data_IF_725791413196
#
_entry.id   IF_725791413196
#
_cell.length_a   1.000
_cell.length_b   1.000
_cell.length_c   1.000
_cell.angle_alpha   90.00
_cell.angle_beta   90.00
_cell.angle_gamma   90.00
#
_symmetry.space_group_name_H-M   'P 1'
#
loop_
_entity.id
_entity.type
_entity.pdbx_description
1 polymer ?
#
# COMPACT_ATOMS: atom_id res chain seq x y z
N UNK A 1 2.82 -22.99 0.29
CA UNK A 1 2.80 -23.16 -1.42
C UNK A 1 1.75 -22.25 -1.51
N UNK A 2 2.28 -21.12 -2.21
CA UNK A 2 1.24 -20.23 -2.80
C UNK A 2 1.37 -20.11 -4.39
N UNK A 3 0.26 -20.66 -4.92
CA UNK A 3 0.19 -20.50 -6.29
C UNK A 3 -0.50 -19.34 -6.91
N UNK A 4 0.02 -18.24 -7.18
CA UNK A 4 -1.21 -17.52 -7.94
C UNK A 4 -0.91 -17.82 -9.32
N UNK A 5 -2.02 -18.91 -9.88
CA UNK A 5 -2.16 -18.66 -10.91
C UNK A 5 -2.88 -16.96 -11.52
N UNK A 6 -2.20 -16.42 -12.33
CA UNK A 6 -2.30 -15.41 -13.22
C UNK A 6 -2.99 -14.08 -12.14
N UNK A 7 -2.42 -13.49 -11.39
CA UNK A 7 -2.86 -11.96 -10.95
C UNK A 7 -4.20 -11.05 -11.62
N UNK A 8 -5.07 -11.30 -10.99
CA UNK A 8 -6.52 -10.22 -11.36
C UNK A 8 -5.77 -9.44 -12.54
N UNK A 9 -6.48 -9.39 -13.62
CA UNK A 9 -5.93 -8.86 -14.58
C UNK A 9 -6.29 -7.00 -14.68
N UNK A 10 -5.25 -6.72 -14.65
CA UNK A 10 -4.56 -5.11 -14.17
C UNK A 10 -3.92 -4.96 -13.24
N UNK A 11 -4.31 -5.96 -12.32
CA UNK A 11 -3.38 -6.03 -10.84
C UNK A 11 -1.71 -5.56 -10.98
N UNK A 12 -0.79 -4.87 -10.60
CA UNK A 12 0.25 -5.19 -11.19
C UNK A 12 0.91 -5.14 -9.44
N UNK A 13 1.34 -6.07 -8.95
CA UNK A 13 2.27 -6.61 -7.52
C UNK A 13 3.58 -5.54 -7.56
N UNK A 14 3.62 -4.79 -6.91
CA UNK A 14 4.93 -4.09 -6.54
C UNK A 14 5.37 -3.21 -5.07
N UNK A 15 5.91 -2.27 -5.05
CA UNK A 15 6.12 -2.08 -3.58
C UNK A 15 6.61 -2.80 -2.29
N UNK A 16 7.04 -3.83 -2.99
CA UNK A 16 6.54 -5.20 -1.86
C UNK A 16 8.06 -5.29 -1.26
N UNK A 17 8.60 -6.09 -0.29
CA UNK A 17 9.72 -6.76 0.28
C UNK A 17 9.98 -8.06 0.16
N UNK A 18 10.80 -8.99 -0.51
CA UNK A 18 10.91 -10.00 -0.74
C UNK A 18 12.59 -10.36 0.41
N UNK A 19 12.46 -10.41 1.71
CA UNK A 19 13.52 -10.65 2.52
C UNK A 19 13.41 -12.50 2.99
N UNK A 20 14.24 -12.50 2.95
CA UNK A 20 14.99 -14.41 2.89
C UNK A 20 16.43 -14.65 3.19
N UNK A 21 16.11 -15.94 3.94
CA UNK A 21 17.88 -16.19 3.99
C UNK A 21 18.37 -16.72 3.10
N UNK A 22 17.13 -17.78 2.37
CA UNK A 22 17.57 -18.80 0.82
C UNK A 22 17.36 -17.61 -0.20
N UNK A 23 17.79 -18.43 -1.53
CA UNK A 23 17.82 -17.62 -2.45
C UNK A 23 16.08 -17.69 -2.92
N UNK A 24 15.73 -16.45 -3.57
CA UNK A 24 14.44 -16.05 -3.64
C UNK A 24 13.84 -17.08 -5.05
N UNK A 25 12.50 -18.12 -5.14
CA UNK A 25 11.95 -18.76 -6.18
C UNK A 25 10.75 -18.56 -6.40
N UNK A 26 10.32 -17.79 -7.31
CA UNK A 26 9.01 -17.21 -7.75
C UNK A 26 8.32 -18.50 -8.81
N UNK A 27 7.11 -18.97 -8.42
CA UNK A 27 6.22 -19.36 -9.68
C UNK A 27 5.35 -18.17 -9.83
N UNK A 28 5.76 -18.36 -11.87
CA UNK A 28 4.72 -17.46 -12.48
C UNK A 28 4.54 -18.36 -13.81
N UNK A 29 3.32 -18.03 -13.91
CA UNK A 29 2.45 -18.99 -16.07
C UNK A 29 3.33 -20.19 -15.43
N UNK A 30 2.92 -20.98 -14.48
CA UNK A 30 3.28 -22.38 -14.40
C UNK A 30 4.88 -22.61 -14.15
N UNK A 31 5.66 -21.83 -14.11
CA UNK A 31 7.56 -22.13 -14.35
C UNK A 31 7.35 -21.50 -12.81
N UNK A 32 8.97 -22.54 -12.74
CA UNK A 32 9.83 -21.66 -11.23
C UNK A 32 10.78 -21.13 -12.08
N UNK A 33 11.34 -19.81 -11.43
CA UNK A 33 12.18 -18.83 -11.90
C UNK A 33 12.96 -17.88 -10.47
N UNK A 34 13.97 -17.41 -10.60
CA UNK A 34 14.72 -16.35 -9.83
C UNK A 34 13.78 -15.33 -10.26
N UNK A 35 14.39 -14.47 -8.77
CA UNK A 35 13.82 -13.27 -8.67
C UNK A 35 13.98 -12.41 -10.31
N UNK A 36 15.27 -12.33 -10.78
CA UNK A 36 15.63 -11.66 -12.06
C UNK A 36 14.68 -12.38 -13.19
N UNK A 37 14.77 -13.29 -13.11
CA UNK A 37 13.99 -13.72 -14.41
C UNK A 37 11.81 -13.61 -14.03
N UNK A 38 12.19 -13.20 -13.02
CA UNK A 38 10.88 -13.12 -12.65
C UNK A 38 10.51 -11.55 -12.74
N UNK A 39 11.19 -11.04 -12.48
CA UNK A 39 10.64 -9.44 -12.89
C UNK A 39 11.06 -9.06 -14.38
N UNK A 40 11.36 -9.79 -14.60
CA UNK A 40 12.02 -9.59 -16.45
C UNK A 40 10.60 -9.80 -17.08
N UNK A 41 9.80 -10.89 -16.40
CA UNK A 41 8.98 -11.76 -17.28
C UNK A 41 7.34 -11.67 -16.80
N UNK A 42 7.70 -11.43 -15.47
CA UNK A 42 6.23 -10.94 -15.25
C UNK A 42 5.91 -9.33 -15.40
N UNK A 43 7.01 -8.55 -15.58
CA UNK A 43 6.83 -7.23 -15.25
C UNK A 43 6.16 -6.58 -14.03
N UNK A 44 5.93 -7.71 -12.76
CA UNK A 44 5.89 -6.88 -11.64
C UNK A 44 6.62 -6.71 -11.18
N UNK A 45 6.70 -5.93 -9.89
CA UNK A 45 7.68 -5.72 -8.38
C UNK A 45 9.01 -4.50 -8.66
N UNK A 46 8.88 -3.75 -10.28
CA UNK A 46 9.44 -3.40 -10.36
C UNK A 46 10.42 -2.46 -9.14
N UNK A 47 9.49 -2.11 -8.70
CA UNK A 47 10.27 -0.86 -6.95
C UNK A 47 10.49 -1.66 -6.04
N UNK A 48 10.17 -3.11 -6.12
CA UNK A 48 10.55 -4.24 -4.95
C UNK A 48 11.19 -4.36 -4.72
N UNK A 49 12.12 -4.61 -3.17
CA UNK A 49 13.47 -5.01 -2.10
C UNK A 49 13.39 -6.14 -1.93
N UNK A 50 14.37 -6.63 -1.72
CA UNK A 50 14.91 -7.64 -1.42
C UNK A 50 15.95 -7.34 -0.69
N UNK A 51 16.17 -6.81 0.94
CA UNK A 51 16.46 -5.90 1.45
C UNK A 51 16.15 -6.58 3.36
N UNK A 52 17.25 -6.49 4.31
CA UNK A 52 16.99 -6.96 5.44
C UNK A 52 15.50 -5.51 5.65
N UNK A 53 14.36 -5.55 6.82
CA UNK A 53 13.58 -4.69 6.52
C UNK A 53 14.04 -3.99 7.61
N UNK A 54 15.13 -4.30 8.21
CA UNK A 54 15.75 -3.41 9.89
C UNK A 54 14.55 -3.60 10.76
N UNK A 55 13.62 -4.54 11.22
CA UNK A 55 12.65 -4.36 12.27
C UNK A 55 13.45 -3.62 13.61
N UNK A 56 12.83 -3.13 14.37
CA UNK A 56 13.75 -3.34 15.73
C UNK A 56 13.90 -4.19 16.84
N UNK A 57 12.52 -5.15 16.65
CA UNK A 57 12.63 -6.57 17.52
C UNK A 57 11.29 -7.35 17.10
N UNK A 58 11.75 -8.15 16.08
CA UNK A 58 10.25 -9.30 15.90
C UNK A 58 10.11 -10.53 16.62
N UNK A 59 11.30 -10.79 17.43
CA UNK A 59 11.03 -11.87 18.85
C UNK A 59 10.48 -11.89 19.34
N UNK A 60 10.06 -10.20 19.79
CA UNK A 60 8.72 -9.78 20.80
C UNK A 60 7.46 -9.43 19.65
N UNK A 61 7.06 -9.89 18.76
CA UNK A 61 6.52 -8.77 17.75
C UNK A 61 6.35 -7.40 17.61
N UNK A 62 7.40 -6.59 17.82
CA UNK A 62 7.71 -5.71 17.16
C UNK A 62 8.69 -5.56 15.60
N UNK A 63 7.49 -5.33 14.95
CA UNK A 63 7.79 -4.76 13.63
C UNK A 63 8.17 -3.69 13.03
N UNK A 64 7.93 -2.52 13.81
CA UNK A 64 7.99 -1.52 13.41
C UNK A 64 10.07 -1.35 12.71
N UNK A 65 10.07 -0.20 11.72
CA UNK A 65 11.63 -0.17 11.49
C UNK A 65 12.54 0.67 12.16
N UNK A 66 13.57 0.40 12.07
CA UNK A 66 14.89 1.03 12.77
C UNK A 66 15.05 2.02 11.72
N UNK A 67 15.54 3.53 12.41
CA UNK A 67 15.59 4.30 11.45
C UNK A 67 16.35 4.37 10.21
N UNK A 68 17.33 3.19 10.04
CA UNK A 68 18.18 2.89 8.79
C UNK A 68 17.79 1.74 7.41
N UNK A 69 16.05 1.46 8.15
CA UNK A 69 15.81 0.64 7.41
C UNK A 69 15.52 1.11 6.08
N UNK A 70 15.83 0.14 4.64
CA UNK A 70 16.19 0.47 3.48
C UNK A 70 14.68 0.66 3.13
N UNK A 71 13.46 0.29 3.73
CA UNK A 71 11.77 0.11 3.24
C UNK A 71 11.42 2.17 3.49
N UNK A 72 12.11 2.37 4.22
CA UNK A 72 11.75 3.63 4.64
C UNK A 72 11.51 4.56 3.76
N UNK A 73 10.35 5.30 3.29
CA UNK A 73 10.22 6.01 2.01
C UNK A 73 10.15 5.70 0.48
N UNK A 74 10.15 4.30 0.90
CA UNK A 74 10.00 3.74 -0.35
C UNK A 74 9.11 2.95 -1.19
N UNK A 75 7.72 3.29 -0.16
CA UNK A 75 6.93 3.05 -0.79
C UNK A 75 5.57 3.61 -1.75
N UNK A 76 4.80 3.81 -1.76
CA UNK A 76 3.74 4.39 -3.05
C UNK A 76 2.67 4.99 -2.36
N UNK A 77 1.33 5.82 -2.96
CA UNK A 77 0.35 5.85 -2.87
C UNK A 77 -0.57 4.61 -2.75
N UNK A 78 -1.53 4.17 -1.88
CA UNK A 78 -2.74 3.09 -2.19
C UNK A 78 -3.70 3.63 -3.56
N UNK A 79 -4.20 4.51 -2.97
CA UNK A 79 -5.19 5.50 -4.41
C UNK A 79 -4.70 6.35 -4.41
N UNK A 80 -5.56 7.42 -6.02
CA UNK A 80 -5.47 9.04 -6.12
C UNK A 80 -6.74 9.71 -6.22
N UNK A 81 -7.01 10.62 -6.18
CA UNK A 81 -8.07 11.51 -6.22
C UNK A 81 -8.60 11.68 -7.68
N UNK A 82 -9.43 11.24 -7.93
CA UNK A 82 -10.38 11.69 -9.04
C UNK A 82 -10.99 12.71 -9.45
N UNK A 83 -10.56 13.77 -9.76
CA UNK A 83 -11.15 14.93 -9.70
C UNK A 83 -10.22 15.80 -8.96
N UNK A 84 -10.39 17.15 -8.66
CA UNK A 84 -10.51 18.44 -7.84
C UNK A 84 -11.55 18.73 -7.33
N UNK A 85 -11.74 18.36 -5.84
CA UNK A 85 -12.86 19.24 -5.25
C UNK A 85 -12.86 19.46 -3.59
N UNK A 86 -13.64 19.39 -3.26
CA UNK A 86 -14.21 19.84 -1.60
C UNK A 86 -15.26 19.34 -1.09
N UNK A 87 -14.88 18.94 0.44
CA UNK A 87 -16.42 18.28 0.86
C UNK A 87 -15.60 17.12 1.63
N UNK A 88 -16.71 15.75 1.55
CA UNK A 88 -16.54 14.91 2.34
C UNK A 88 -16.66 13.44 1.85
N UNK A 89 -17.03 13.49 0.16
CA UNK A 89 -17.10 12.32 -0.76
C UNK A 89 -16.04 12.97 -1.68
N UNK A 90 -15.12 12.09 -1.90
CA UNK A 90 -13.90 11.79 -2.48
C UNK A 90 -13.67 10.50 -3.61
N UNK A 91 -13.97 10.78 -4.70
CA UNK A 91 -13.78 9.70 -5.53
C UNK A 91 -12.54 9.09 -5.68
N UNK A 92 -11.86 7.95 -5.57
CA UNK A 92 -10.88 7.69 -5.82
C UNK A 92 -10.34 6.27 -6.60
N UNK A 93 -9.03 6.45 -7.22
CA UNK A 93 -8.87 4.90 -7.94
C UNK A 93 -9.14 3.92 -7.90
N UNK A 94 -8.97 3.21 -6.49
CA UNK A 94 -9.21 2.44 -6.02
C UNK A 94 -9.63 2.40 -4.57
N UNK A 95 -10.97 1.77 -4.11
CA UNK A 95 -11.52 2.40 -2.63
C UNK A 95 -11.39 0.71 -2.15
N UNK A 96 -10.96 -0.14 -2.67
CA UNK A 96 -10.63 -1.67 -2.18
C UNK A 96 -9.63 -1.71 -1.27
N UNK A 97 -8.72 -0.83 -0.94
CA UNK A 97 -7.31 -0.54 -0.22
C UNK A 97 -8.20 0.16 1.17
N UNK A 98 -9.39 0.46 1.42
CA UNK A 98 -9.78 1.09 2.70
C UNK A 98 -10.85 0.65 3.18
N UNK A 99 -11.40 0.81 4.42
CA UNK A 99 -12.50 0.49 5.41
C UNK A 99 -12.97 1.10 6.04
N UNK A 100 -14.56 1.39 6.05
CA UNK A 100 -15.07 2.11 6.87
C UNK A 100 -15.32 1.24 8.71
N UNK A 101 -14.46 -0.22 8.70
CA UNK A 101 -14.65 -0.41 9.83
C UNK A 101 -15.76 -1.41 9.93
N UNK A 102 -17.02 -1.62 8.96
CA UNK A 102 -17.75 -2.73 8.63
C UNK A 102 -18.93 -3.14 9.54
N UNK A 103 -19.21 -1.38 10.43
CA UNK A 103 -19.92 -1.76 11.70
C UNK A 103 -19.31 -2.69 12.95
N UNK A 104 -18.17 -3.14 12.90
CA UNK A 104 -17.33 -3.35 14.37
C UNK A 104 -16.38 -2.63 14.45
N UNK A 105 -15.55 -1.86 14.08
CA UNK A 105 -14.99 -0.72 14.91
C UNK A 105 -14.83 0.78 13.70
N UNK A 106 -13.67 1.69 14.32
CA UNK A 106 -13.84 2.62 13.47
C UNK A 106 -13.15 2.45 11.87
N UNK A 107 -13.33 3.19 10.72
CA UNK A 107 -13.02 3.44 9.61
C UNK A 107 -11.28 3.97 9.90
N UNK A 108 -10.98 3.90 8.42
CA UNK A 108 -9.34 3.82 8.38
C UNK A 108 -9.36 5.30 8.44
N UNK A 109 -8.42 5.82 9.45
CA UNK A 109 -7.38 7.23 9.11
C UNK A 109 -6.67 7.41 7.94
N UNK A 110 -7.03 8.08 7.08
CA UNK A 110 -6.32 8.06 5.76
C UNK A 110 -6.02 9.38 5.38
N UNK A 111 -5.04 9.65 4.95
CA UNK A 111 -4.11 11.01 4.10
C UNK A 111 -4.91 11.26 2.87
N UNK A 112 -5.27 12.21 2.36
CA UNK A 112 -5.71 12.76 1.20
C UNK A 112 -5.01 13.89 0.47
N UNK A 113 -4.05 13.77 0.34
CA UNK A 113 -3.20 14.59 -0.38
C UNK A 113 -2.19 15.45 1.47
N UNK A 114 -2.46 16.34 1.65
CA UNK A 114 -1.52 16.67 3.00
C UNK A 114 -2.92 16.86 3.55
N UNK A 115 -4.12 16.54 4.00
CA UNK A 115 -4.78 16.16 4.74
C UNK A 115 -5.05 15.21 5.35
N UNK A 116 -5.70 14.69 6.42
CA UNK A 116 -5.77 13.50 7.38
C UNK A 116 -7.49 13.46 7.60
N UNK A 117 -8.13 12.65 7.27
CA UNK A 117 -9.58 12.36 8.07
C UNK A 117 -9.61 10.70 8.11
N UNK A 118 -11.06 10.36 8.88
CA UNK A 118 -11.46 9.52 9.12
C UNK A 118 -12.95 8.85 8.10
N UNK A 119 -12.30 7.32 7.29
CA UNK A 119 -13.29 7.11 6.97
C UNK A 119 -14.72 6.85 7.61
N UNK A 120 -15.85 7.16 7.05
CA UNK A 120 -16.67 6.48 7.79
C UNK A 120 -18.18 5.85 7.04
N UNK A 121 -17.78 6.23 5.87
CA UNK A 121 -18.42 4.94 4.81
C UNK A 121 -17.38 4.75 3.51
N UNK A 122 -17.60 3.34 2.87
CA UNK A 122 -17.00 3.36 1.30
C UNK A 122 -18.03 2.78 0.60
N UNK A 123 -18.26 3.37 -0.95
CA UNK A 123 -18.80 3.03 -1.84
C UNK A 123 -18.06 1.90 -2.57
N UNK A 124 -17.57 1.00 -2.37
CA UNK A 124 -16.53 0.25 -3.45
C UNK A 124 -17.11 0.23 -4.51
N UNK A 125 -18.45 0.16 -5.29
CA UNK A 125 -18.88 0.08 -6.79
C UNK A 125 -18.51 1.35 -7.40
N UNK A 126 -18.28 2.46 -6.97
CA UNK A 126 -18.38 3.80 -7.24
C UNK A 126 -16.88 4.26 -7.13
N UNK A 127 -16.18 3.58 -5.99
CA UNK A 127 -14.64 3.92 -4.78
C UNK A 127 -14.99 5.41 -5.00
N UNK A 128 -15.82 5.49 -4.16
CA UNK A 128 -16.19 6.49 -2.90
C UNK A 128 -15.85 6.74 -1.79
N UNK A 129 -15.05 7.25 -1.32
CA UNK A 129 -14.71 7.30 -0.05
C UNK A 129 -15.26 8.46 0.85
N UNK A 130 -16.19 8.24 1.86
CA UNK A 130 -16.37 9.30 2.89
C UNK A 130 -15.97 9.65 3.72
N UNK A 131 -15.48 10.78 4.15
CA UNK A 131 -15.19 10.73 5.76
C UNK A 131 -15.35 12.01 6.31
N UNK A 132 -14.71 11.46 7.41
CA UNK A 132 -15.69 12.74 8.96
C UNK A 132 -15.52 14.48 9.10
N UNK A 133 -14.78 14.88 8.30
CA UNK A 133 -14.87 16.30 7.95
C UNK A 133 -14.73 16.55 6.43
N UNK A 134 -15.19 17.97 6.68
CA UNK A 134 -14.45 18.39 5.09
C UNK A 134 -13.15 19.12 4.66
N UNK A 135 -12.66 18.15 3.58
CA UNK A 135 -11.26 18.30 3.17
C UNK A 135 -11.51 19.34 1.64
N UNK A 136 -10.36 19.69 0.81
CA UNK A 136 -9.75 19.89 0.05
C UNK A 136 -8.95 19.23 -0.62
N UNK A 137 -9.18 18.86 -1.53
CA UNK A 137 -7.96 18.27 -2.74
C UNK A 137 -7.88 18.75 -4.22
N UNK A 138 -6.94 18.14 -4.84
CA UNK A 138 -6.50 18.46 -6.16
C UNK A 138 -7.03 17.35 -6.84
N UNK A 139 -6.82 17.23 -8.34
CA UNK A 139 -7.04 16.07 -9.18
C UNK A 139 -5.46 14.86 -8.75
N UNK A 140 -5.68 13.64 -8.68
CA UNK A 140 -4.25 13.10 -8.93
C UNK A 140 -3.96 13.19 -6.91
N UNK A 141 -4.21 13.48 -6.21
CA UNK A 141 -3.58 13.98 -4.98
C UNK A 141 -3.74 12.24 -4.25
N UNK A 142 -2.71 12.67 -3.82
CA UNK A 142 -2.24 10.82 -3.27
C UNK A 142 -3.20 10.37 -2.05
N UNK A 143 -4.03 9.30 -1.64
CA UNK A 143 -4.32 8.79 -1.24
C UNK A 143 -4.04 7.48 -0.13
N UNK A 144 -3.73 7.31 0.92
CA UNK A 144 -2.82 6.36 1.55
C UNK A 144 -2.99 6.33 3.12
N UNK A 145 -2.69 5.35 4.04
CA UNK A 145 -2.58 5.56 5.39
C UNK A 145 -2.02 7.01 6.04
N UNK A 146 -1.59 7.38 7.18
CA UNK A 146 -0.84 8.54 7.31
C UNK A 146 0.72 7.78 7.62
N UNK A 147 1.30 8.77 6.90
CA UNK A 147 2.94 8.51 7.10
C UNK A 147 3.80 9.75 6.98
N UNK A 148 5.25 9.56 7.85
CA UNK A 148 6.35 10.14 7.49
C UNK A 148 6.94 10.34 6.85
N UNK A 149 7.01 11.51 6.22
CA UNK A 149 8.74 11.48 4.97
C UNK A 149 7.98 12.16 4.11
N UNK A 150 8.14 11.52 2.83
CA UNK A 150 8.08 12.56 1.13
C UNK A 150 6.97 11.01 0.70
N UNK A 151 6.93 9.80 1.54
CA UNK A 151 6.40 8.77 1.00
C UNK A 151 6.01 7.60 2.28
N UNK A 152 5.01 6.64 1.79
CA UNK A 152 5.02 5.95 2.56
C UNK A 152 5.87 4.68 2.69
N UNK A 153 6.55 3.63 3.87
CA UNK A 153 7.20 2.60 3.59
C UNK A 153 6.87 1.98 2.90
N UNK A 154 7.43 0.96 2.61
CA UNK A 154 7.39 -0.62 2.18
C UNK A 154 6.90 -1.26 3.14
N UNK A 155 5.82 -1.92 2.80
CA UNK A 155 5.52 -3.28 4.53
C UNK A 155 5.12 -2.41 5.94
N UNK A 156 5.00 -1.52 6.03
CA UNK A 156 5.13 -0.95 7.69
C UNK A 156 4.55 0.13 7.83
N UNK A 157 3.46 0.57 8.53
CA UNK A 157 3.27 2.10 8.64
C UNK A 157 4.16 2.82 9.31
N UNK A 158 3.94 4.43 9.78
CA UNK A 158 4.67 4.96 10.90
C UNK A 158 5.65 4.47 11.31
N UNK A 159 7.11 5.36 11.18
CA UNK A 159 8.14 5.20 12.06
C UNK A 159 7.60 5.76 13.45
N UNK A 160 7.78 5.15 14.76
CA UNK A 160 7.93 5.78 15.98
C UNK A 160 8.31 7.49 16.31
#
# INVERSE_FOLDING_TARGET
MDFSLDACPGFVSDFNDFYNARPLAFQWDQAWMDWTTYRETSRQDAHSLTADPLFVNPSVFDFTLQLTSPLIGKGTALARTVGAGTGRSVVVTDAGYFSDGFGVGAGDLVRVGASEARIVSVDYAANVIVVDRDLRWDNDDAVSFPFSGAAPNIGAGLIP
#
